data_IF_972135098598
#
_entry.id   IF_972135098598
#
_cell.length_a   1.000
_cell.length_b   1.000
_cell.length_c   1.000
_cell.angle_alpha   90.00
_cell.angle_beta   90.00
_cell.angle_gamma   90.00
#
_symmetry.space_group_name_H-M   'P 1'
#
loop_
_entity.id
_entity.type
_entity.pdbx_description
1 polymer ?
#
# COMPACT_ATOMS: atom_id res chain seq x y z
N UNK A 1 -4.04 -8.19 -14.83
CA UNK A 1 -5.57 -8.11 -14.55
C UNK A 1 -6.19 -7.79 -16.03
N UNK A 2 -7.14 -7.62 -16.32
CA UNK A 2 -7.71 -6.80 -17.28
C UNK A 2 -9.25 -6.57 -17.11
N UNK A 3 -9.43 -5.33 -17.78
CA UNK A 3 -11.13 -5.13 -17.43
C UNK A 3 -11.19 -4.26 -18.75
N UNK A 4 -12.82 -3.92 -19.68
CA UNK A 4 -12.79 -3.04 -20.05
C UNK A 4 -14.19 -2.07 -19.89
N UNK A 5 -13.15 -0.72 -19.87
CA UNK A 5 -14.43 0.22 -19.44
C UNK A 5 -14.48 1.27 -20.42
N UNK A 6 -15.71 1.37 -21.18
CA UNK A 6 -15.91 2.30 -22.51
C UNK A 6 -15.33 1.88 -23.70
N UNK A 7 -15.68 0.67 -24.39
CA UNK A 7 -14.82 -0.28 -25.15
C UNK A 7 -13.33 -0.20 -25.42
N UNK A 8 -12.65 1.04 -24.32
CA UNK A 8 -11.10 0.51 -23.51
C UNK A 8 -10.71 -0.74 -23.28
N UNK A 9 -9.86 -1.14 -23.56
CA UNK A 9 -9.14 -2.45 -22.87
C UNK A 9 -8.02 -1.91 -22.05
N UNK A 10 -8.26 -1.83 -20.52
CA UNK A 10 -7.35 -1.69 -19.74
C UNK A 10 -6.84 -2.92 -19.22
N UNK A 11 -5.52 -2.72 -19.63
CA UNK A 11 -4.79 -4.00 -18.54
C UNK A 11 -3.81 -3.36 -17.63
N UNK A 12 -4.27 -3.85 -16.64
CA UNK A 12 -3.41 -3.58 -15.32
C UNK A 12 -2.30 -4.57 -15.28
N UNK A 13 -1.00 -3.97 -15.81
CA UNK A 13 0.34 -4.58 -15.39
C UNK A 13 0.77 -3.61 -13.80
N UNK A 14 1.07 -4.50 -13.31
CA UNK A 14 1.87 -3.56 -11.91
C UNK A 14 2.92 -2.54 -11.95
N UNK A 15 2.89 -2.55 -11.09
CA UNK A 15 3.42 -0.87 -10.55
C UNK A 15 5.07 -0.55 -11.13
N UNK A 16 5.74 -2.17 -10.99
CA UNK A 16 7.39 -2.30 -11.54
C UNK A 16 7.55 -3.15 -12.10
N UNK A 17 8.21 -3.13 -13.42
CA UNK A 17 8.97 -4.10 -13.91
C UNK A 17 9.95 -4.26 -14.72
N UNK A 18 11.38 -4.75 -14.61
CA UNK A 18 11.87 -5.40 -15.67
C UNK A 18 11.83 -6.91 -15.13
N UNK A 19 10.96 -8.09 -15.04
CA UNK A 19 11.48 -9.17 -16.18
C UNK A 19 10.43 -10.15 -16.19
N UNK A 20 10.26 -11.25 -17.27
CA UNK A 20 9.86 -11.95 -17.98
C UNK A 20 8.33 -12.71 -16.75
N UNK A 21 7.57 -12.30 -16.78
CA UNK A 21 6.21 -12.63 -15.95
C UNK A 21 6.17 -13.99 -16.28
N UNK A 22 6.68 -15.15 -15.07
CA UNK A 22 6.23 -16.23 -15.23
C UNK A 22 4.70 -16.54 -14.69
N UNK A 23 4.00 -16.66 -14.99
CA UNK A 23 2.26 -17.56 -14.34
C UNK A 23 2.50 -18.63 -13.97
N UNK A 24 3.10 -18.83 -12.58
CA UNK A 24 2.60 -20.37 -12.36
C UNK A 24 1.08 -21.08 -12.23
N UNK A 25 0.50 -21.84 -12.68
CA UNK A 25 -0.73 -22.23 -12.65
C UNK A 25 -0.24 -23.52 -11.57
N UNK A 26 -1.07 -23.13 -10.36
CA UNK A 26 -1.10 -23.95 -9.32
C UNK A 26 -2.37 -25.08 -9.66
N UNK A 27 -1.09 -26.55 -10.01
CA UNK A 27 -2.48 -27.69 -9.59
C UNK A 27 -2.06 -27.94 -9.05
N UNK A 28 -3.68 -29.32 -9.04
CA UNK A 28 -4.41 -29.00 -6.94
C UNK A 28 -3.58 -30.43 -6.37
N UNK A 29 -1.87 -30.57 -6.79
CA UNK A 29 -1.31 -31.04 -5.72
C UNK A 29 -0.63 -30.30 -4.80
N UNK A 30 -1.04 -29.46 -4.89
CA UNK A 30 -0.56 -27.98 -4.14
C UNK A 30 -0.11 -28.00 -2.48
N UNK A 31 0.35 -29.08 -2.19
CA UNK A 31 0.74 -29.28 -0.92
C UNK A 31 2.34 -28.70 -0.70
N UNK A 32 3.16 -28.77 -1.14
CA UNK A 32 4.27 -28.43 -1.34
C UNK A 32 4.52 -26.72 -1.53
N UNK A 33 3.53 -26.64 -2.84
CA UNK A 33 3.80 -25.25 -3.75
C UNK A 33 3.46 -24.26 -2.95
N UNK A 34 2.50 -24.01 -2.00
CA UNK A 34 2.03 -23.08 -0.84
C UNK A 34 3.13 -22.43 0.06
N UNK A 35 3.70 -24.09 0.65
CA UNK A 35 4.29 -23.91 1.72
C UNK A 35 5.98 -23.16 1.11
N UNK A 36 6.41 -23.40 0.01
CA UNK A 36 7.51 -22.35 -0.65
C UNK A 36 7.12 -21.72 -0.65
N UNK A 37 6.18 -21.08 -1.40
CA UNK A 37 5.46 -19.65 -1.38
C UNK A 37 5.71 -18.34 -0.14
N UNK A 38 5.14 -19.75 0.85
CA UNK A 38 5.18 -19.09 2.02
C UNK A 38 6.31 -18.74 2.59
N UNK A 39 6.94 -19.79 2.39
CA UNK A 39 9.09 -19.31 2.83
C UNK A 39 9.53 -18.50 2.18
N UNK A 40 9.21 -18.37 0.80
CA UNK A 40 9.96 -17.42 0.08
C UNK A 40 9.68 -15.91 0.29
N UNK A 41 7.90 -15.82 0.66
CA UNK A 41 7.39 -14.27 0.86
C UNK A 41 7.60 -14.02 2.47
N UNK A 42 8.03 -15.06 2.77
CA UNK A 42 8.00 -14.94 4.81
C UNK A 42 7.97 -13.71 5.07
N UNK A 43 9.24 -12.56 4.02
CA UNK A 43 9.52 -11.28 4.93
C UNK A 43 8.18 -10.15 4.59
N UNK A 44 7.23 -10.53 4.02
CA UNK A 44 6.08 -9.68 4.02
C UNK A 44 4.97 -9.88 4.98
N UNK A 45 5.16 -10.88 5.70
CA UNK A 45 4.33 -11.21 6.64
C UNK A 45 5.01 -10.73 8.10
N UNK A 46 6.39 -10.76 8.41
CA UNK A 46 6.86 -10.13 9.22
C UNK A 46 6.58 -8.91 9.54
N UNK A 47 6.40 -8.62 10.79
CA UNK A 47 6.25 -7.06 11.26
C UNK A 47 7.35 -5.91 10.50
N UNK A 48 6.57 -5.22 10.24
CA UNK A 48 7.45 -4.35 9.43
C UNK A 48 8.26 -3.55 10.37
N UNK A 49 9.83 -3.56 9.74
CA UNK A 49 10.77 -2.38 10.57
C UNK A 49 10.70 -1.19 10.37
N UNK A 50 11.01 -0.02 10.64
CA UNK A 50 11.18 1.03 10.08
C UNK A 50 9.99 1.92 9.64
N UNK A 51 10.02 2.93 8.57
CA UNK A 51 9.47 3.65 8.03
C UNK A 51 9.28 3.06 6.71
N UNK A 52 7.77 3.29 6.03
CA UNK A 52 7.81 2.76 4.54
C UNK A 52 8.67 3.58 3.51
N UNK A 53 9.09 2.16 2.48
CA UNK A 53 10.22 3.07 1.70
C UNK A 53 9.36 4.54 0.95
N UNK A 54 10.08 5.06 0.84
CA UNK A 54 9.41 6.48 -0.46
C UNK A 54 8.87 6.05 -1.44
N UNK A 55 7.99 6.42 -1.88
CA UNK A 55 6.65 5.72 -2.61
C UNK A 55 7.09 6.64 -4.13
N UNK A 56 6.85 6.52 -5.16
CA UNK A 56 7.49 6.98 -6.35
C UNK A 56 6.32 8.23 -6.88
N UNK A 57 4.99 7.78 -6.23
CA UNK A 57 3.81 8.72 -6.52
C UNK A 57 3.53 9.18 -5.18
N UNK A 58 3.23 10.22 -5.03
CA UNK A 58 3.13 11.30 -3.69
C UNK A 58 1.99 11.55 -3.65
N UNK A 59 0.84 11.09 -3.09
CA UNK A 59 -0.48 11.98 -3.36
C UNK A 59 -0.31 13.44 -2.72
N UNK A 60 -1.35 14.29 -3.19
CA UNK A 60 -1.09 15.86 -3.34
C UNK A 60 -2.25 15.86 -2.71
N UNK A 61 -2.49 16.79 -1.26
CA UNK A 61 -4.09 17.65 -1.36
C UNK A 61 -4.42 18.77 -2.59
N UNK A 62 -5.17 18.61 -3.43
CA UNK A 62 -5.40 19.92 -4.42
C UNK A 62 -6.54 20.92 -3.65
N UNK A 63 -6.36 21.86 -3.29
CA UNK A 63 -6.75 23.06 -3.06
C UNK A 63 -7.89 23.49 -4.25
N UNK A 64 -8.44 24.09 -3.36
CA UNK A 64 -9.57 25.10 -4.32
C UNK A 64 -8.77 26.13 -4.87
N UNK A 65 -8.77 26.85 -5.56
CA UNK A 65 -8.50 27.78 -6.11
C UNK A 65 -8.98 29.34 -5.49
N UNK A 66 -7.60 30.16 -4.44
CA UNK A 66 -7.99 30.97 -3.58
C UNK A 66 -8.50 30.49 -2.03
N UNK A 67 -8.36 29.12 -2.15
CA UNK A 67 -8.34 28.61 -0.62
C UNK A 67 -6.99 29.12 0.39
N UNK A 68 -7.37 29.96 1.28
CA UNK A 68 -6.43 30.65 2.34
C UNK A 68 -6.01 29.40 3.12
N UNK A 69 -5.04 30.01 4.07
CA UNK A 69 -4.51 28.68 5.43
C UNK A 69 -5.28 28.88 6.45
N UNK A 70 -5.68 27.66 7.11
CA UNK A 70 -6.54 27.56 8.32
C UNK A 70 -5.77 27.73 9.70
N UNK A 71 -5.88 28.41 10.86
CA UNK A 71 -5.04 28.17 11.67
C UNK A 71 -6.12 27.65 12.93
N UNK A 72 -6.27 26.47 13.44
CA UNK A 72 -7.02 26.26 14.12
C UNK A 72 -6.63 25.88 15.97
N UNK A 73 -6.71 26.47 16.66
CA UNK A 73 -6.27 25.98 17.96
C UNK A 73 -6.57 24.41 18.21
N UNK A 74 -5.27 23.81 18.72
CA UNK A 74 -5.42 22.81 19.51
C UNK A 74 -6.34 22.81 20.54
N UNK A 75 -7.19 21.81 20.30
CA UNK A 75 -7.80 20.98 21.57
C UNK A 75 -6.93 20.91 22.54
N UNK A 76 -7.42 20.99 23.91
CA UNK A 76 -7.02 20.67 25.62
C UNK A 76 -7.72 19.19 25.88
N UNK A 77 -6.42 18.39 25.59
CA UNK A 77 -6.63 16.85 26.02
C UNK A 77 -6.94 16.71 27.56
N UNK A 78 -7.36 15.97 27.82
CA UNK A 78 -7.31 15.63 29.54
C UNK A 78 -5.45 15.05 30.20
N UNK A 79 -5.25 14.98 30.95
CA UNK A 79 -3.74 14.85 31.44
C UNK A 79 -4.00 13.21 30.78
N UNK A 80 -4.33 12.57 31.10
CA UNK A 80 -4.59 10.74 30.68
C UNK A 80 -4.22 11.00 29.71
N UNK A 81 -5.16 11.55 28.61
CA UNK A 81 -5.38 11.49 27.21
C UNK A 81 -3.92 11.69 26.39
N UNK A 82 -3.35 12.89 26.93
CA UNK A 82 -2.29 14.00 26.58
C UNK A 82 -1.11 12.95 26.93
N UNK A 83 -0.86 11.69 28.17
CA UNK A 83 0.12 11.56 28.48
C UNK A 83 0.19 9.89 27.74
N UNK A 84 -1.22 9.26 27.01
CA UNK A 84 -1.30 8.42 26.44
C UNK A 84 -0.91 8.94 24.52
N UNK A 85 -1.08 10.19 24.24
CA UNK A 85 -0.62 10.66 22.81
C UNK A 85 0.71 10.87 22.51
N UNK A 86 1.60 10.80 24.01
CA UNK A 86 3.06 11.43 23.96
C UNK A 86 3.61 10.36 24.09
N UNK A 87 3.49 9.17 24.18
CA UNK A 87 4.07 7.84 24.48
C UNK A 87 4.40 7.34 23.55
#
# INVERSE_FOLDING_TARGET
MCFVQDDCRILWTGIDRPDDISVHAISVSSGELLTELLEEFQELFGEPQGLPTVRLFTHRIRLQLGTEAVAVRPYRYAHIQKDELER
#
